data_IF_672820215095
#
_entry.id   IF_672820215095
#
_cell.length_a   1.000
_cell.length_b   1.000
_cell.length_c   1.000
_cell.angle_alpha   90.00
_cell.angle_beta   90.00
_cell.angle_gamma   90.00
#
_symmetry.space_group_name_H-M   'P 1'
#
loop_
_entity.id
_entity.type
_entity.pdbx_description
1 polymer ?
#
# COMPACT_ATOMS: atom_id res chain seq x y z
N UNK A 1 6.73 -2.40 34.18
CA UNK A 1 7.69 -2.67 33.04
C UNK A 1 7.31 -2.47 31.62
N UNK A 2 8.10 -1.09 30.88
CA UNK A 2 8.25 -1.23 29.49
C UNK A 2 8.87 -1.48 28.96
N UNK A 3 8.60 -2.45 27.52
CA UNK A 3 9.23 -3.13 27.25
C UNK A 3 10.31 -2.14 26.26
N UNK A 4 11.75 -1.70 26.34
CA UNK A 4 12.32 -1.58 25.72
C UNK A 4 12.89 -2.20 23.81
N UNK A 5 11.96 -2.02 23.25
CA UNK A 5 11.72 -2.30 21.81
C UNK A 5 13.36 -1.84 21.44
N UNK A 6 14.28 -2.82 21.01
CA UNK A 6 15.43 -2.35 20.52
C UNK A 6 15.67 -1.67 19.26
N UNK A 7 16.17 -0.43 19.01
CA UNK A 7 16.05 0.21 17.79
C UNK A 7 16.40 -0.85 16.76
N UNK A 8 17.19 -1.74 16.44
CA UNK A 8 17.77 -2.85 15.70
C UNK A 8 16.73 -3.59 15.16
N UNK A 9 15.90 -3.76 16.02
CA UNK A 9 14.64 -5.03 15.65
C UNK A 9 13.21 -3.74 15.48
N UNK A 10 13.84 -2.71 15.07
CA UNK A 10 12.40 -1.55 14.20
C UNK A 10 13.26 -1.69 13.10
N UNK A 11 14.09 -1.36 12.84
CA UNK A 11 14.75 -0.70 11.62
C UNK A 11 15.01 -2.35 10.65
N UNK A 12 15.50 -3.29 11.05
CA UNK A 12 14.86 -4.63 10.51
C UNK A 12 13.40 -5.25 9.68
N UNK A 13 12.78 -4.77 10.90
CA UNK A 13 11.03 -4.70 10.70
C UNK A 13 10.74 -3.77 9.36
N UNK A 14 11.11 -2.14 9.75
CA UNK A 14 10.97 -1.55 8.57
C UNK A 14 11.72 -1.75 7.28
N UNK A 15 12.48 -2.67 6.99
CA UNK A 15 13.12 -2.70 5.84
C UNK A 15 12.21 -3.82 5.38
N UNK A 16 12.73 -5.32 6.14
CA UNK A 16 11.15 -6.06 5.56
C UNK A 16 9.99 -5.65 5.10
N UNK A 17 9.65 -4.61 5.63
CA UNK A 17 7.98 -3.96 5.27
C UNK A 17 7.93 -3.48 4.08
N UNK A 18 9.28 -2.89 3.88
CA UNK A 18 9.69 -1.82 2.94
C UNK A 18 10.47 -2.98 1.50
N UNK A 19 10.97 -4.23 1.43
CA UNK A 19 11.23 -5.35 0.70
C UNK A 19 9.77 -6.07 0.43
N UNK A 20 9.09 -6.32 1.17
CA UNK A 20 7.93 -6.76 0.96
C UNK A 20 6.49 -5.91 0.06
N UNK A 21 6.88 -4.79 0.37
CA UNK A 21 5.93 -3.79 -0.07
C UNK A 21 6.42 -3.70 -1.67
N UNK A 22 7.55 -3.55 -2.05
CA UNK A 22 8.16 -3.84 -3.52
C UNK A 22 7.66 -5.27 -4.25
N UNK A 23 7.92 -5.92 -3.49
CA UNK A 23 7.50 -7.32 -4.08
C UNK A 23 6.20 -7.54 -4.80
N UNK A 24 5.46 -7.09 -3.38
CA UNK A 24 3.96 -7.41 -3.56
C UNK A 24 3.68 -6.16 -5.07
N UNK A 25 4.26 -5.04 -4.87
CA UNK A 25 4.17 -3.98 -5.93
C UNK A 25 4.10 -4.10 -7.19
N UNK A 26 5.48 -5.24 -7.31
CA UNK A 26 6.20 -5.60 -8.60
C UNK A 26 4.84 -6.87 -9.19
N UNK A 27 4.42 -7.72 -8.08
CA UNK A 27 3.50 -8.95 -8.67
C UNK A 27 1.99 -8.21 -9.08
N UNK A 28 1.39 -7.22 -8.38
CA UNK A 28 0.11 -6.41 -8.54
C UNK A 28 0.49 -5.63 -10.29
N UNK A 29 1.71 -4.86 -10.48
CA UNK A 29 1.61 -4.83 -11.58
C UNK A 29 2.01 -5.98 -13.17
N UNK A 30 2.86 -6.66 -12.30
CA UNK A 30 2.80 -8.25 -13.46
C UNK A 30 1.57 -8.28 -14.15
N UNK A 31 0.95 -8.81 -12.74
CA UNK A 31 -0.64 -9.62 -13.31
C UNK A 31 -1.07 -8.63 -14.20
N UNK A 32 -1.54 -7.14 -13.86
CA UNK A 32 -2.14 -6.08 -14.31
C UNK A 32 -1.98 -6.11 -16.06
N UNK A 33 -0.50 -5.92 -16.03
CA UNK A 33 0.30 -5.85 -17.45
C UNK A 33 0.18 -7.03 -18.21
N UNK A 34 0.01 -8.41 -17.63
CA UNK A 34 -0.51 -9.69 -18.16
C UNK A 34 -1.74 -9.58 -18.70
N UNK A 35 -2.92 -8.81 -18.30
CA UNK A 35 -4.13 -8.58 -18.50
C UNK A 35 -4.03 -7.31 -19.72
N UNK A 36 -2.79 -6.79 -20.20
CA UNK A 36 -2.85 -5.74 -21.02
C UNK A 36 -3.59 -3.94 -20.30
N UNK A 37 -3.36 -4.28 -19.28
CA UNK A 37 -4.11 -3.14 -18.39
C UNK A 37 -2.54 -2.52 -17.40
N UNK A 38 -2.62 -0.90 -17.27
CA UNK A 38 -1.48 -0.91 -16.18
C UNK A 38 -2.53 0.16 -14.80
N UNK A 39 -1.29 -0.04 -13.89
CA UNK A 39 -2.04 0.84 -12.71
C UNK A 39 -1.92 2.39 -12.78
N UNK A 40 -2.96 2.46 -12.53
CA UNK A 40 -3.23 4.57 -12.22
C UNK A 40 -2.32 4.84 -11.56
N UNK A 41 -1.76 6.69 -11.31
CA UNK A 41 -1.11 6.92 -10.63
C UNK A 41 -1.58 7.19 -8.92
N UNK A 42 -3.16 7.25 -9.26
CA UNK A 42 -3.74 7.26 -7.86
C UNK A 42 -3.76 5.75 -7.30
N UNK A 43 -4.08 4.51 -8.09
CA UNK A 43 -3.84 3.36 -7.60
C UNK A 43 -2.67 3.51 -6.78
N UNK A 44 -1.54 3.58 -7.46
CA UNK A 44 0.03 3.16 -6.88
C UNK A 44 0.05 4.26 -5.67
N UNK A 45 -0.31 5.50 -5.26
CA UNK A 45 -0.26 5.99 -4.45
C UNK A 45 -1.30 5.62 -3.04
N UNK A 46 -2.77 4.91 -3.73
CA UNK A 46 -3.29 4.38 -2.53
C UNK A 46 -2.13 3.36 -2.05
N UNK A 47 -2.08 2.14 -2.90
CA UNK A 47 -1.29 1.64 -1.63
C UNK A 47 -0.16 1.20 -1.15
N UNK A 48 0.61 2.32 -1.69
CA UNK A 48 1.67 3.43 -0.86
C UNK A 48 1.73 3.68 0.78
N UNK A 49 -0.07 4.35 0.44
CA UNK A 49 0.04 4.96 1.85
C UNK A 49 -0.97 4.12 2.67
N UNK A 50 -1.34 2.60 1.95
CA UNK A 50 -1.75 1.45 3.27
C UNK A 50 -0.43 0.82 3.69
N UNK A 51 0.55 0.83 2.82
CA UNK A 51 1.57 0.06 3.45
C UNK A 51 2.41 0.64 4.35
N UNK A 52 2.53 1.84 4.13
CA UNK A 52 3.14 3.04 5.05
C UNK A 52 2.37 3.07 6.47
N UNK A 53 1.40 2.36 6.67
CA UNK A 53 -0.35 2.83 8.02
C UNK A 53 -0.99 4.13 7.81
N UNK A 54 -0.38 4.83 6.49
CA UNK A 54 -0.80 6.27 6.58
C UNK A 54 -2.27 6.63 6.53
N UNK A 55 -2.49 5.40 5.82
CA UNK A 55 -4.17 5.23 5.50
C UNK A 55 -4.78 3.91 5.62
N UNK A 56 -5.64 3.38 5.96
CA UNK A 56 -6.44 1.99 6.12
C UNK A 56 -7.36 1.81 4.60
N UNK A 57 -7.03 0.74 4.16
CA UNK A 57 -7.80 0.02 3.36
C UNK A 57 -9.28 0.45 3.22
N UNK A 58 -10.22 0.78 4.30
CA UNK A 58 -11.21 1.25 4.63
C UNK A 58 -11.32 2.22 4.17
N UNK A 59 -10.57 3.35 4.48
CA UNK A 59 -10.24 4.86 4.40
C UNK A 59 -10.51 4.82 2.51
N UNK A 60 -9.80 3.97 1.94
CA UNK A 60 -9.46 4.09 0.55
C UNK A 60 -10.56 3.80 -0.07
N UNK A 61 -11.13 2.94 0.54
CA UNK A 61 -12.73 2.30 -0.74
C UNK A 61 -13.54 3.52 -0.27
N UNK A 62 -13.59 4.06 1.16
CA UNK A 62 -14.37 5.17 1.15
C UNK A 62 -14.27 6.45 0.41
N UNK A 63 -12.77 6.46 -0.04
CA UNK A 63 -12.47 7.86 -0.63
C UNK A 63 -13.02 7.56 -2.06
N UNK A 64 -12.66 6.22 -2.89
CA UNK A 64 -12.76 5.66 -4.04
C UNK A 64 -14.72 5.71 -4.49
N UNK A 65 -15.79 5.45 -3.26
CA UNK A 65 -16.82 5.47 -3.51
C UNK A 65 -17.29 6.87 -3.46
N UNK A 66 -16.82 7.68 -3.20
CA UNK A 66 -17.10 9.36 -2.81
C UNK A 66 -16.85 10.02 -4.16
N UNK A 67 -15.21 9.54 -4.56
CA UNK A 67 -14.91 9.91 -6.26
C UNK A 67 -16.08 9.78 -7.43
N UNK A 68 -16.54 8.21 -7.10
CA UNK A 68 -17.42 7.96 -8.64
C UNK A 68 -19.10 7.81 -8.43
N UNK A 69 -19.24 7.64 -7.05
CA UNK A 69 -20.71 8.52 -6.92
C UNK A 69 -20.74 9.38 -7.13
N UNK A 70 -20.42 10.64 -6.90
CA UNK A 70 -20.41 12.15 -7.35
C UNK A 70 -20.06 12.47 -9.43
N UNK A 71 -19.85 11.43 -10.00
CA UNK A 71 -19.45 11.23 -10.83
C UNK A 71 -20.73 10.56 -11.96
N UNK A 72 -21.54 10.39 -11.20
CA UNK A 72 -23.18 9.81 -11.50
C UNK A 72 -23.94 11.26 -11.30
#
# INVERSE_FOLDING_TARGET
MGRLISKKTVERKNEFDSRQHKSNLRNICGTFAAEGMTISKYTRRNLDRIASGQTSYQQVLAELRAKYEKRG
#
